data_IF_765708813730
#
_entry.id   IF_765708813730
#
_cell.length_a   1.000
_cell.length_b   1.000
_cell.length_c   1.000
_cell.angle_alpha   90.00
_cell.angle_beta   90.00
_cell.angle_gamma   90.00
#
_symmetry.space_group_name_H-M   'P 1'
#
loop_
_entity.id
_entity.type
_entity.pdbx_description
1 polymer ?
#
# COMPACT_ATOMS: atom_id res chain seq x y z
N UNK A 1 16.77 37.47 1.61
CA UNK A 1 17.76 36.24 1.78
C UNK A 1 16.84 35.36 2.55
N UNK A 2 16.46 34.08 2.57
CA UNK A 2 15.85 32.95 3.03
C UNK A 2 16.49 32.73 4.15
N UNK A 3 15.96 31.84 5.29
CA UNK A 3 16.36 30.54 5.88
C UNK A 3 15.20 30.13 5.89
N UNK A 4 14.30 29.26 5.46
CA UNK A 4 13.53 27.96 6.11
C UNK A 4 14.28 26.76 6.30
N UNK A 5 14.59 26.71 7.35
CA UNK A 5 14.51 25.08 7.79
C UNK A 5 13.92 24.04 8.29
N UNK A 6 13.79 23.12 7.39
CA UNK A 6 12.78 21.85 7.42
C UNK A 6 13.01 21.29 8.59
N UNK A 7 11.37 20.99 9.41
CA UNK A 7 11.41 19.93 10.60
C UNK A 7 10.59 18.79 9.93
N UNK A 8 11.46 17.92 9.53
CA UNK A 8 11.03 16.48 9.19
C UNK A 8 11.67 15.55 9.87
N UNK A 9 10.65 15.17 10.87
CA UNK A 9 11.82 14.18 12.06
C UNK A 9 12.09 12.77 11.71
N UNK A 10 13.01 11.85 11.87
CA UNK A 10 13.04 10.60 11.64
C UNK A 10 11.91 9.61 12.54
N UNK A 11 11.43 10.44 13.43
CA UNK A 11 10.65 9.22 14.33
C UNK A 11 9.42 8.00 13.62
N UNK A 12 8.89 9.14 12.42
CA UNK A 12 7.36 8.31 11.28
C UNK A 12 7.98 6.77 10.91
N UNK A 13 9.35 7.01 10.81
CA UNK A 13 9.59 5.50 10.00
C UNK A 13 9.98 4.34 10.83
N UNK A 14 10.43 5.10 12.29
CA UNK A 14 10.36 3.95 12.97
C UNK A 14 9.17 3.37 13.61
N UNK A 15 8.51 3.95 13.68
CA UNK A 15 7.43 3.25 14.55
C UNK A 15 6.24 2.77 13.13
N UNK A 16 6.48 2.86 12.34
CA UNK A 16 5.68 2.25 10.82
C UNK A 16 6.13 0.70 10.99
N UNK A 17 8.12 0.73 11.30
CA UNK A 17 8.41 -0.65 11.30
C UNK A 17 8.20 -1.50 12.37
N UNK A 18 7.35 -0.96 13.56
CA UNK A 18 7.13 -1.80 14.71
C UNK A 18 5.80 -2.88 14.32
N UNK A 19 4.86 -2.04 14.00
CA UNK A 19 3.48 -3.00 13.26
C UNK A 19 3.47 -3.38 12.04
N UNK A 20 4.66 -3.18 11.37
CA UNK A 20 5.18 -4.18 10.46
C UNK A 20 5.59 -5.73 10.98
N UNK A 21 6.10 -5.13 12.37
CA UNK A 21 6.51 -6.56 12.95
C UNK A 21 5.30 -7.73 13.75
N UNK A 22 4.32 -7.03 13.84
CA UNK A 22 2.96 -8.40 14.98
C UNK A 22 2.91 -8.96 13.99
N UNK A 23 2.94 -10.25 14.77
CA UNK A 23 2.70 -11.70 14.09
C UNK A 23 1.49 -11.96 13.47
N UNK A 24 1.33 -12.79 12.32
CA UNK A 24 -0.31 -12.45 11.74
C UNK A 24 -1.39 -13.57 12.37
N UNK A 25 -0.82 -14.27 13.81
CA UNK A 25 -2.03 -15.51 14.01
C UNK A 25 -3.14 -14.51 15.41
N UNK A 26 -2.60 -12.96 15.64
CA UNK A 26 -3.45 -12.28 16.27
C UNK A 26 -4.53 -11.59 16.00
N UNK A 27 -5.70 -11.57 15.75
CA UNK A 27 -6.42 -10.77 15.38
C UNK A 27 -6.49 -9.45 15.97
N UNK A 28 -6.36 -8.40 15.60
CA UNK A 28 -6.73 -6.97 16.14
C UNK A 28 -7.98 -6.24 16.60
N UNK A 29 -8.38 -5.68 17.51
CA UNK A 29 -9.60 -4.40 17.33
C UNK A 29 -9.28 -3.95 16.41
N UNK A 30 -10.51 -4.10 15.48
CA UNK A 30 -10.42 -3.22 14.17
C UNK A 30 -10.02 -0.95 14.34
N UNK A 31 -10.88 -1.14 15.64
CA UNK A 31 -10.76 0.46 16.32
C UNK A 31 -9.08 0.94 16.81
N UNK A 32 -8.30 -0.41 17.22
CA UNK A 32 -6.91 -0.06 17.82
C UNK A 32 -6.22 0.77 17.19
N UNK A 33 -4.91 1.11 17.17
CA UNK A 33 -4.43 1.81 16.84
C UNK A 33 -3.09 0.53 16.39
N UNK A 34 -3.02 -0.32 16.25
CA UNK A 34 -2.42 -1.21 15.65
C UNK A 34 -3.07 -1.69 14.24
N UNK A 35 -4.12 -1.74 14.17
CA UNK A 35 -5.09 -2.35 12.96
C UNK A 35 -4.88 -0.81 12.39
N UNK A 36 -5.09 0.09 12.70
CA UNK A 36 -4.77 1.86 11.74
C UNK A 36 -3.23 1.77 11.27
N UNK A 37 -2.32 1.60 12.09
CA UNK A 37 -0.91 1.68 11.59
C UNK A 37 -0.58 0.85 10.58
N UNK A 38 -1.23 -0.66 10.70
CA UNK A 38 -1.18 -1.51 9.73
C UNK A 38 -1.96 -1.66 8.11
N UNK A 39 -3.00 -0.82 8.80
CA UNK A 39 -4.11 -0.25 7.11
C UNK A 39 -2.93 1.06 6.38
N UNK A 40 -2.55 1.74 7.14
CA UNK A 40 -1.72 2.99 6.69
C UNK A 40 -0.64 2.39 6.09
N UNK A 41 0.22 0.91 7.08
CA UNK A 41 1.39 0.82 6.06
C UNK A 41 0.93 0.15 5.03
N UNK A 42 0.02 -0.65 4.47
CA UNK A 42 -0.54 -1.07 3.35
C UNK A 42 -0.88 -0.26 2.45
N UNK A 43 -1.44 1.16 2.83
CA UNK A 43 -1.92 2.27 1.78
C UNK A 43 -0.52 2.60 1.39
N UNK A 44 0.45 3.25 1.76
CA UNK A 44 2.22 3.37 1.33
C UNK A 44 2.41 2.23 0.76
N UNK A 45 2.48 1.17 0.87
CA UNK A 45 3.04 0.09 -0.01
C UNK A 45 2.17 0.07 -1.37
N UNK A 46 1.22 -0.03 -1.18
CA UNK A 46 0.14 -0.51 -2.49
C UNK A 46 0.21 1.27 -3.20
N UNK A 47 0.62 2.81 -3.40
CA UNK A 47 0.32 3.39 -3.91
C UNK A 47 1.54 3.36 -4.42
N UNK A 48 2.78 3.16 -3.55
CA UNK A 48 4.50 3.00 -4.34
C UNK A 48 4.48 2.19 -4.79
N UNK A 49 3.85 0.97 -4.75
CA UNK A 49 3.68 -0.24 -5.72
C UNK A 49 3.31 -0.01 -7.25
N UNK A 50 1.90 0.54 -6.87
CA UNK A 50 0.93 1.05 -8.35
C UNK A 50 2.38 1.83 -9.09
N UNK A 51 2.63 3.24 -8.27
CA UNK A 51 3.66 4.03 -8.49
C UNK A 51 4.83 3.46 -9.74
N UNK A 52 5.15 1.60 -9.63
CA UNK A 52 6.54 1.47 -9.87
C UNK A 52 7.55 0.93 -9.23
N UNK A 53 7.31 1.02 -7.50
CA UNK A 53 8.22 0.72 -6.68
C UNK A 53 8.51 -0.87 -6.42
N UNK A 54 9.07 -1.78 -7.06
CA UNK A 54 9.38 -3.32 -6.97
C UNK A 54 9.28 -3.59 -5.95
N UNK A 55 10.33 -3.15 -4.92
CA UNK A 55 10.33 -3.15 -2.89
C UNK A 55 8.87 -3.16 -2.72
N UNK A 56 8.08 -1.54 -2.81
CA UNK A 56 6.37 -1.65 -2.23
C UNK A 56 6.07 -3.28 -2.62
N UNK A 57 5.78 -3.54 -4.20
CA UNK A 57 5.19 -4.10 -4.47
C UNK A 57 5.18 -5.87 -3.57
N UNK A 58 6.49 -5.87 -3.15
CA UNK A 58 6.93 -6.89 -2.27
C UNK A 58 6.15 -7.05 -1.12
N UNK A 59 5.85 -5.25 -0.62
CA UNK A 59 5.95 -4.95 0.80
C UNK A 59 4.27 -5.24 0.90
N UNK A 60 3.70 -4.61 -0.48
CA UNK A 60 2.12 -4.77 -0.44
C UNK A 60 1.62 -5.70 -0.25
N UNK A 61 2.07 -6.97 -0.75
CA UNK A 61 1.73 -7.86 -0.91
C UNK A 61 1.50 -8.69 0.77
N UNK A 62 2.73 -9.15 1.58
CA UNK A 62 2.84 -9.62 2.87
C UNK A 62 1.78 -8.69 3.93
N UNK A 63 2.36 -7.02 3.44
CA UNK A 63 0.97 -5.88 4.10
C UNK A 63 -0.23 -6.56 4.17
N UNK A 64 -0.68 -6.72 2.97
CA UNK A 64 -2.31 -7.25 2.52
C UNK A 64 -2.64 -8.70 3.56
N UNK A 65 -2.04 -9.60 3.22
CA UNK A 65 -1.94 -11.10 4.05
C UNK A 65 -2.01 -11.12 5.54
N UNK A 66 -1.57 -10.00 6.07
CA UNK A 66 -1.25 -9.89 7.11
C UNK A 66 -2.48 -8.73 7.50
N UNK A 67 -3.00 -8.18 7.11
CA UNK A 67 -4.06 -6.78 7.08
C UNK A 67 -5.17 -8.05 7.14
N UNK A 68 -5.27 -8.88 6.00
CA UNK A 68 -6.31 -9.72 5.83
C UNK A 68 -6.70 -10.49 7.13
N UNK A 69 -5.85 -11.21 7.68
CA UNK A 69 -5.69 -11.86 8.76
C UNK A 69 -6.17 -11.45 10.31
N UNK A 70 -5.25 -9.85 10.17
CA UNK A 70 -5.32 -9.26 11.19
C UNK A 70 -6.25 -8.57 11.82
N UNK A 71 -7.22 -7.82 10.77
CA UNK A 71 -7.83 -6.54 11.06
C UNK A 71 -9.80 -7.10 10.24
N UNK A 72 -9.54 -7.99 9.39
CA UNK A 72 -10.69 -8.73 8.92
C UNK A 72 -10.94 -8.61 7.41
N UNK A 73 -11.31 -9.18 6.45
CA UNK A 73 -11.57 -8.91 5.01
C UNK A 73 -12.25 -8.06 5.07
N UNK A 74 -13.61 -7.19 5.66
CA UNK A 74 -14.43 -6.46 5.44
C UNK A 74 -13.81 -4.33 5.04
N UNK A 75 -12.53 -4.44 6.55
CA UNK A 75 -12.13 -3.33 6.37
C UNK A 75 -11.21 -3.13 5.61
N UNK A 76 -10.19 -4.49 5.17
CA UNK A 76 -9.20 -4.53 3.99
C UNK A 76 -9.80 -4.31 2.59
N UNK A 77 -11.25 -4.69 1.99
CA UNK A 77 -11.52 -4.70 1.28
C UNK A 77 -12.75 -3.34 0.93
N UNK A 78 -12.59 -2.68 1.76
CA UNK A 78 -12.97 -1.22 1.49
C UNK A 78 -11.96 -0.14 0.89
N UNK A 79 -10.64 -0.56 1.30
CA UNK A 79 -9.40 0.03 0.71
C UNK A 79 -8.79 -0.94 -0.89
N UNK A 80 -9.71 -1.94 -0.67
CA UNK A 80 -9.52 -2.22 -2.03
C UNK A 80 -9.78 -2.09 -3.19
N UNK A 81 -10.69 -1.05 -3.57
CA UNK A 81 -11.37 -0.41 -4.42
C UNK A 81 -10.40 0.44 -4.83
N UNK A 82 -10.24 1.09 -3.58
CA UNK A 82 -9.18 2.49 -4.03
C UNK A 82 -8.20 1.97 -4.49
N UNK A 83 -7.69 1.08 -3.73
CA UNK A 83 -6.45 1.04 -4.90
C UNK A 83 -6.81 0.29 -6.39
N UNK A 84 -7.80 -0.63 -6.43
CA UNK A 84 -8.15 -1.20 -7.92
C UNK A 84 -8.35 0.27 -8.50
N UNK A 85 -9.09 1.47 -8.32
CA UNK A 85 -9.39 2.69 -8.77
C UNK A 85 -8.10 3.79 -9.35
N UNK A 86 -7.61 3.63 -8.62
CA UNK A 86 -5.66 4.16 -8.29
C UNK A 86 -5.13 3.19 -9.53
N UNK A 87 -4.81 2.11 -9.67
CA UNK A 87 -4.19 1.32 -10.75
C UNK A 87 -4.63 1.51 -11.74
N UNK A 88 -6.38 1.20 -11.90
CA UNK A 88 -6.93 1.49 -12.82
C UNK A 88 -6.77 2.61 -13.68
N UNK A 89 -6.51 3.77 -13.18
CA UNK A 89 -6.42 4.77 -13.72
C UNK A 89 -5.23 5.74 -13.90
N UNK A 90 -3.94 4.78 -13.04
CA UNK A 90 -2.25 4.67 -13.84
C UNK A 90 -1.96 4.12 -14.82
N UNK A 91 -2.66 2.82 -15.19
CA UNK A 91 -2.53 2.42 -16.03
C UNK A 91 -3.20 3.60 -17.27
N UNK A 92 -4.53 3.75 -17.52
CA UNK A 92 -4.89 4.87 -18.46
C UNK A 92 -3.78 6.15 -18.79
N UNK A 93 -3.38 6.48 -17.34
CA UNK A 93 -2.20 7.75 -17.75
C UNK A 93 -0.96 7.13 -18.20
N UNK A 94 -0.35 6.08 -18.37
CA UNK A 94 0.76 5.05 -18.58
C UNK A 94 0.48 4.86 -20.35
N UNK A 95 -0.65 4.91 -20.73
CA UNK A 95 -0.91 4.92 -22.07
C UNK A 95 -1.22 6.00 -22.77
N UNK A 96 -2.10 6.57 -22.15
CA UNK A 96 -2.20 8.27 -22.73
C UNK A 96 -0.62 8.99 -22.84
N UNK A 97 -0.06 8.85 -21.86
CA UNK A 97 1.07 9.62 -21.78
C UNK A 97 2.46 9.56 -22.99
N UNK A 98 2.89 10.69 -23.08
CA UNK A 98 3.82 10.76 -24.26
C UNK A 98 5.68 10.12 -24.03
N UNK A 99 5.63 10.13 -22.70
CA UNK A 99 6.46 9.20 -22.10
C UNK A 99 6.29 7.93 -21.68
N UNK A 100 6.48 6.97 -22.38
CA UNK A 100 6.58 5.04 -22.14
C UNK A 100 7.06 5.38 -20.60
N UNK A 101 6.06 4.47 -19.46
CA UNK A 101 6.22 4.20 -18.26
C UNK A 101 6.27 2.78 -17.78
N UNK A 102 6.96 1.94 -18.68
CA UNK A 102 6.30 0.30 -18.99
C UNK A 102 6.65 -0.64 -17.75
N UNK A 103 7.43 0.05 -16.90
CA UNK A 103 7.67 -0.44 -15.11
C UNK A 103 6.24 -0.53 -14.49
N UNK A 104 6.23 0.89 -14.75
CA UNK A 104 4.59 1.17 -13.50
C UNK A 104 3.56 0.97 -14.58
N UNK A 105 3.21 1.04 -15.58
CA UNK A 105 2.44 0.35 -15.90
C UNK A 105 2.02 -1.20 -15.81
N UNK A 106 2.86 -2.12 -15.74
CA UNK A 106 3.51 -3.66 -15.37
C UNK A 106 2.69 -3.48 -13.97
N UNK A 107 3.70 -3.05 -13.22
CA UNK A 107 3.38 -3.15 -11.54
C UNK A 107 1.97 -2.34 -11.92
N UNK A 108 1.04 -1.81 -11.89
CA UNK A 108 -0.08 -1.56 -11.39
C UNK A 108 -1.26 -2.28 -12.19
N UNK A 109 -1.15 -3.14 -13.74
CA UNK A 109 -0.92 -4.22 -14.00
C UNK A 109 -1.24 -5.71 -13.19
N UNK A 110 -0.22 -5.63 -12.58
CA UNK A 110 0.23 -6.85 -11.29
C UNK A 110 -0.61 -6.78 -10.38
N UNK A 111 -1.14 -5.35 -9.50
CA UNK A 111 -1.88 -5.23 -8.77
C UNK A 111 -3.36 -5.17 -9.30
N UNK A 112 -3.78 -5.00 -9.83
CA UNK A 112 -4.50 -4.96 -10.86
C UNK A 112 -5.60 -6.42 -10.58
N UNK A 113 -4.38 -7.46 -11.05
CA UNK A 113 -4.72 -8.96 -11.15
C UNK A 113 -4.78 -9.55 -9.88
N UNK A 114 -3.64 -9.06 -9.24
CA UNK A 114 -3.39 -9.47 -7.99
C UNK A 114 -4.87 -9.08 -7.25
N UNK A 115 -5.77 -8.21 -6.87
CA UNK A 115 -6.58 -7.91 -6.21
C UNK A 115 -8.20 -8.19 -6.92
N UNK A 116 -7.88 -8.50 -7.85
CA UNK A 116 -9.20 -9.02 -8.98
C UNK A 116 -9.61 -10.43 -8.76
N UNK A 117 -8.63 -10.89 -8.32
CA UNK A 117 -8.39 -12.87 -8.15
C UNK A 117 -9.06 -13.33 -7.13
N UNK A 118 -9.17 -12.14 -6.16
CA UNK A 118 -9.45 -12.99 -4.47
C UNK A 118 -8.02 -12.85 -3.99
N UNK A 119 -7.55 -12.40 -3.48
CA UNK A 119 -6.15 -12.67 -2.92
C UNK A 119 -6.24 -13.82 -1.92
N UNK A 120 -6.33 -14.85 -2.37
CA UNK A 120 -6.15 -16.39 -1.91
C UNK A 120 -5.50 -16.38 -0.68
#
# INVERSE_FOLDING_TARGET
>A
MANNFSMHGPHRRSLKQAAAQIPPTVPLDPESREANELLEALDDAMFEAIAGDEASLARAHDLWQRAVAAVGGDRVEESREQYLRFAVETTKQCAAGEVREPAKMLAAVEVIAWLTRGAA
#
